data_IF_321588260038
#
_entry.id   IF_321588260038
#
_cell.length_a   1.000
_cell.length_b   1.000
_cell.length_c   1.000
_cell.angle_alpha   90.00
_cell.angle_beta   90.00
_cell.angle_gamma   90.00
#
_symmetry.space_group_name_H-M   'P 1'
#
loop_
_entity.id
_entity.type
_entity.pdbx_description
1 polymer ?
#
# COMPACT_ATOMS: atom_id res chain seq x y z
N UNK A 1 25.65 7.35 -6.47
CA UNK A 1 24.50 6.24 -7.01
C UNK A 1 24.16 4.84 -6.02
N UNK A 2 23.19 4.53 -5.68
CA UNK A 2 22.62 3.83 -4.96
C UNK A 2 23.67 1.72 -5.56
N UNK A 3 24.30 1.30 -4.82
CA UNK A 3 24.81 0.20 -5.45
C UNK A 3 23.75 -0.82 -6.13
N UNK A 4 24.10 -1.21 -7.50
CA UNK A 4 22.99 -2.71 -7.28
C UNK A 4 23.17 -3.85 -6.39
N UNK A 5 22.30 -4.38 -6.08
CA UNK A 5 22.23 -5.36 -5.34
C UNK A 5 22.54 -6.82 -6.10
N UNK A 6 22.98 -7.85 -5.13
CA UNK A 6 23.80 -9.09 -5.77
C UNK A 6 22.58 -9.98 -6.51
N UNK A 7 21.18 -9.34 -6.40
CA UNK A 7 20.26 -10.26 -6.82
C UNK A 7 19.58 -9.23 -7.83
N UNK A 8 20.85 -8.45 -8.74
CA UNK A 8 20.20 -7.83 -10.07
C UNK A 8 20.40 -9.11 -11.62
N UNK A 9 21.09 -9.86 -11.18
CA UNK A 9 21.44 -10.47 -12.29
C UNK A 9 20.41 -11.63 -11.84
N UNK A 10 19.60 -11.94 -11.54
CA UNK A 10 18.20 -12.81 -11.02
C UNK A 10 17.15 -12.38 -11.57
N UNK A 11 17.28 -10.77 -11.37
CA UNK A 11 16.12 -10.28 -11.51
C UNK A 11 15.85 -9.69 -13.58
N UNK A 12 17.28 -9.60 -13.73
CA UNK A 12 17.76 -9.37 -15.57
C UNK A 12 16.81 -10.85 -16.38
N UNK A 13 17.35 -11.93 -15.28
CA UNK A 13 17.35 -13.28 -15.83
C UNK A 13 15.49 -13.77 -16.21
N UNK A 14 14.77 -12.74 -15.17
CA UNK A 14 13.46 -12.79 -15.50
C UNK A 14 12.49 -11.80 -15.86
N UNK A 15 13.36 -10.92 -16.65
CA UNK A 15 12.88 -10.18 -17.24
C UNK A 15 11.81 -10.23 -18.63
N UNK A 16 10.69 -9.47 -18.11
CA UNK A 16 9.54 -9.47 -19.21
C UNK A 16 9.18 -8.21 -19.93
N UNK A 17 10.10 -7.26 -21.15
CA UNK A 17 10.27 -6.23 -21.57
C UNK A 17 8.95 -5.95 -21.98
N UNK A 18 7.58 -6.23 -22.41
CA UNK A 18 6.94 -5.93 -22.50
C UNK A 18 5.73 -5.76 -21.26
N UNK A 19 6.25 -5.96 -20.38
CA UNK A 19 5.42 -5.83 -19.12
C UNK A 19 5.88 -4.79 -19.07
N UNK A 20 7.44 -4.56 -18.45
CA UNK A 20 8.12 -3.33 -18.24
C UNK A 20 7.52 -2.06 -18.52
N UNK A 21 7.60 -2.09 -20.06
CA UNK A 21 7.07 -0.85 -20.51
C UNK A 21 5.07 -0.82 -20.34
N UNK A 22 4.35 -1.86 -19.98
CA UNK A 22 3.16 -1.85 -19.23
C UNK A 22 3.44 -1.28 -18.17
N UNK A 23 4.11 -1.38 -17.19
CA UNK A 23 4.57 -1.40 -15.08
C UNK A 23 4.79 0.34 -15.71
N UNK A 24 5.80 0.52 -16.36
CA UNK A 24 6.01 1.90 -16.62
C UNK A 24 5.00 2.76 -16.68
N UNK A 25 4.04 2.23 -17.89
CA UNK A 25 2.69 3.81 -17.72
C UNK A 25 2.03 3.43 -16.73
N UNK A 26 2.07 3.06 -15.65
CA UNK A 26 1.34 3.01 -14.43
C UNK A 26 1.85 3.19 -13.46
N UNK A 27 3.09 3.47 -13.46
CA UNK A 27 3.67 3.85 -12.30
C UNK A 27 4.95 5.20 -13.07
N UNK A 28 3.92 6.52 -13.18
CA UNK A 28 4.80 7.83 -13.51
C UNK A 28 5.15 8.44 -12.86
N UNK A 29 5.89 8.20 -11.42
CA UNK A 29 6.95 8.53 -10.39
C UNK A 29 8.35 8.09 -11.04
N UNK A 30 8.19 6.85 -11.78
CA UNK A 30 9.84 6.16 -12.20
C UNK A 30 9.98 6.41 -13.34
N UNK A 31 11.62 6.57 -13.60
CA UNK A 31 11.99 6.21 -15.01
C UNK A 31 11.52 5.03 -15.63
N UNK A 32 11.58 4.83 -16.73
CA UNK A 32 11.72 3.46 -17.50
C UNK A 32 13.02 2.94 -16.92
N UNK A 33 14.28 3.56 -17.15
CA UNK A 33 15.11 2.53 -16.71
C UNK A 33 15.58 1.90 -15.48
N UNK A 34 14.54 2.46 -14.01
CA UNK A 34 14.58 1.90 -12.96
C UNK A 34 13.45 0.61 -13.03
N UNK A 35 12.71 0.45 -14.18
CA UNK A 35 11.81 -0.66 -14.25
C UNK A 35 12.21 -2.12 -15.15
N UNK A 36 13.06 -3.04 -14.46
CA UNK A 36 13.14 -4.16 -14.83
C UNK A 36 12.18 -4.71 -16.31
N UNK A 37 10.99 -5.03 -15.62
CA UNK A 37 9.95 -5.95 -15.74
C UNK A 37 9.84 -7.09 -15.54
N UNK A 38 10.04 -7.64 -14.34
CA UNK A 38 9.49 -8.39 -13.87
C UNK A 38 8.15 -8.60 -13.01
N UNK A 39 7.36 -10.14 -13.70
CA UNK A 39 5.97 -10.18 -13.26
C UNK A 39 6.31 -10.78 -11.66
N UNK A 40 4.56 -10.14 -10.75
CA UNK A 40 4.73 -10.57 -9.18
C UNK A 40 4.69 -11.76 -9.07
N UNK A 41 4.20 -13.20 -9.41
CA UNK A 41 4.22 -13.93 -9.14
C UNK A 41 5.88 -14.76 -9.19
N UNK A 42 6.43 -14.12 -10.19
CA UNK A 42 8.04 -14.78 -10.12
C UNK A 42 8.52 -14.23 -9.11
N UNK A 43 8.40 -13.04 -9.32
CA UNK A 43 9.36 -12.12 -8.08
C UNK A 43 8.67 -13.17 -6.54
N UNK A 44 7.27 -13.54 -6.34
CA UNK A 44 7.19 -14.10 -4.68
C UNK A 44 7.84 -15.41 -4.59
N UNK A 45 8.06 -15.86 -6.09
CA UNK A 45 8.77 -17.21 -6.10
C UNK A 45 10.04 -16.70 -5.65
N UNK A 46 10.86 -16.16 -6.35
CA UNK A 46 12.12 -15.87 -6.15
C UNK A 46 12.46 -15.47 -4.90
N UNK A 47 11.65 -14.52 -3.94
CA UNK A 47 11.39 -14.25 -2.50
C UNK A 47 11.57 -15.70 -2.03
N UNK A 48 10.74 -16.47 -2.00
CA UNK A 48 10.41 -17.88 -1.28
C UNK A 48 11.61 -18.58 -1.36
N UNK A 49 12.61 -19.03 -2.57
CA UNK A 49 13.56 -19.33 -2.98
C UNK A 49 15.17 -18.72 -2.12
N UNK A 50 15.28 -17.67 -2.30
CA UNK A 50 16.15 -17.14 -2.24
C UNK A 50 16.20 -16.72 -0.10
N UNK A 51 15.44 -17.36 0.26
CA UNK A 51 15.13 -16.97 1.95
C UNK A 51 15.46 -18.72 2.36
N UNK A 52 15.41 -19.63 1.28
CA UNK A 52 15.79 -20.96 1.92
C UNK A 52 17.57 -21.15 1.37
N UNK A 53 17.75 -20.91 0.57
CA UNK A 53 19.30 -20.87 -0.18
C UNK A 53 19.93 -20.03 0.19
N UNK A 54 19.87 -19.02 0.21
CA UNK A 54 20.63 -17.57 0.40
C UNK A 54 20.11 -16.71 1.29
N UNK A 55 20.02 -17.41 2.86
CA UNK A 55 19.41 -16.53 4.23
C UNK A 55 20.65 -15.15 4.04
N UNK A 56 21.76 -15.87 4.46
CA UNK A 56 22.86 -14.72 4.58
C UNK A 56 22.83 -13.42 3.53
N UNK A 57 22.38 -13.59 2.30
CA UNK A 57 22.70 -12.72 0.91
C UNK A 57 21.31 -12.19 1.25
N UNK A 58 20.37 -12.34 1.89
CA UNK A 58 18.97 -12.17 2.10
C UNK A 58 18.97 -10.95 3.34
N UNK A 59 19.84 -11.09 4.16
CA UNK A 59 19.96 -10.31 5.58
C UNK A 59 20.51 -9.50 4.73
N UNK A 60 21.49 -9.30 4.32
CA UNK A 60 22.64 -7.93 3.24
C UNK A 60 21.68 -7.55 2.86
N UNK A 61 20.83 -8.23 1.79
CA UNK A 61 19.81 -7.57 1.07
C UNK A 61 18.72 -6.23 1.63
N UNK A 62 18.37 -7.01 2.92
CA UNK A 62 17.08 -6.31 3.70
C UNK A 62 17.81 -5.07 4.38
N UNK A 63 19.22 -5.47 4.56
CA UNK A 63 19.73 -4.32 5.21
C UNK A 63 20.46 -2.82 4.24
N UNK A 64 20.60 -2.98 2.93
CA UNK A 64 21.29 -2.35 1.96
C UNK A 64 20.28 -1.43 1.33
N UNK A 65 19.81 -0.52 1.71
CA UNK A 65 18.98 0.04 1.06
C UNK A 65 19.62 1.90 0.94
N UNK A 66 19.11 2.57 -0.27
CA UNK A 66 18.11 2.41 -1.00
C UNK A 66 18.44 1.39 -2.17
N UNK A 67 17.31 0.75 -3.00
CA UNK A 67 17.61 0.32 -3.85
C UNK A 67 17.85 0.82 -5.40
N UNK A 68 18.19 0.34 -6.07
CA UNK A 68 18.49 1.05 -7.74
C UNK A 68 17.31 0.97 -8.71
N UNK A 69 16.63 -0.59 -8.69
CA UNK A 69 15.21 -0.74 -9.40
C UNK A 69 14.28 -1.04 -8.57
N UNK A 70 13.19 -1.01 -9.24
CA UNK A 70 11.60 -1.15 -8.98
C UNK A 70 11.27 -2.28 -8.03
N UNK A 71 11.84 -3.06 -8.90
CA UNK A 71 11.63 -4.74 -8.82
C UNK A 71 12.68 -5.15 -7.52
N UNK A 72 13.82 -4.43 -7.61
CA UNK A 72 14.52 -4.89 -5.79
C UNK A 72 13.46 -4.45 -4.56
N UNK A 73 12.46 -3.05 -4.87
CA UNK A 73 11.75 -2.41 -4.41
C UNK A 73 10.65 -3.47 -3.93
N UNK A 74 10.18 -4.67 -4.90
CA UNK A 74 9.08 -5.29 -4.82
C UNK A 74 9.80 -6.61 -4.12
N UNK A 75 10.96 -7.02 -4.47
CA UNK A 75 11.44 -8.14 -4.11
C UNK A 75 11.78 -7.97 -2.46
N UNK A 76 12.34 -6.74 -1.66
CA UNK A 76 12.47 -6.41 -0.57
C UNK A 76 11.23 -6.44 0.73
N UNK A 77 10.08 -5.90 -0.26
CA UNK A 77 8.56 -6.33 0.64
C UNK A 77 8.46 -7.88 0.47
N UNK A 78 8.47 -8.51 -0.19
CA UNK A 78 8.11 -10.04 -0.58
C UNK A 78 9.15 -10.93 0.47
N UNK A 79 10.44 -10.34 0.91
CA UNK A 79 11.21 -10.82 1.55
C UNK A 79 11.17 -11.10 3.34
N UNK A 80 10.37 -9.06 3.10
CA UNK A 80 9.65 -9.22 4.64
C UNK A 80 8.54 -9.95 4.80
N UNK A 81 7.90 -10.42 4.28
CA UNK A 81 6.75 -11.48 3.92
C UNK A 81 7.13 -12.94 4.42
N UNK A 82 8.55 -13.42 4.37
CA UNK A 82 9.30 -14.59 4.70
C UNK A 82 9.43 -14.44 6.00
N UNK A 83 9.72 -13.57 6.74
CA UNK A 83 10.23 -13.29 7.98
C UNK A 83 9.09 -14.31 8.87
N UNK A 84 10.17 -14.46 10.72
CA UNK A 84 8.86 -15.28 10.86
C UNK A 84 8.91 -14.93 12.45
N UNK A 85 9.36 -13.70 13.02
CA UNK A 85 8.89 -13.01 14.21
C UNK A 85 8.50 -11.33 13.70
N UNK A 86 7.41 -11.23 14.21
CA UNK A 86 7.07 -9.88 14.73
C UNK A 86 7.93 -8.83 14.72
N UNK A 87 8.55 -8.85 15.49
CA UNK A 87 9.56 -7.78 15.29
C UNK A 87 10.79 -7.57 14.48
N UNK A 88 10.71 -8.42 14.25
CA UNK A 88 11.83 -8.58 12.90
C UNK A 88 11.14 -8.20 11.91
N UNK A 89 9.80 -8.27 11.55
CA UNK A 89 9.17 -7.98 10.35
C UNK A 89 8.64 -6.60 10.19
N UNK A 90 8.71 -5.80 11.90
CA UNK A 90 8.22 -4.64 11.85
C UNK A 90 9.69 -3.82 11.35
N UNK A 91 10.83 -4.02 12.07
CA UNK A 91 12.12 -3.49 11.98
C UNK A 91 12.29 -3.65 10.47
N UNK A 92 12.32 -4.35 9.65
CA UNK A 92 12.44 -4.18 8.38
C UNK A 92 11.77 -3.60 7.50
N UNK A 93 10.13 -3.86 7.82
CA UNK A 93 9.19 -2.66 7.38
C UNK A 93 9.47 -0.90 7.67
N UNK A 94 9.58 -0.52 9.27
CA UNK A 94 10.17 0.39 9.32
C UNK A 94 11.55 0.56 9.01
N UNK A 95 12.47 0.29 8.59
CA UNK A 95 13.60 0.83 7.44
C UNK A 95 13.33 0.92 6.09
N UNK A 96 12.43 -0.15 5.53
CA UNK A 96 12.19 -0.03 4.28
C UNK A 96 11.42 1.12 3.87
N UNK A 97 10.39 1.57 4.69
CA UNK A 97 8.74 2.76 4.42
C UNK A 97 9.40 3.71 3.81
N UNK A 98 10.37 4.35 4.69
CA UNK A 98 11.31 5.99 4.00
C UNK A 98 11.59 5.77 2.27
N UNK A 99 11.98 4.56 1.80
CA UNK A 99 12.11 4.21 0.53
C UNK A 99 11.32 4.02 -0.16
N UNK A 100 10.29 3.83 -0.45
CA UNK A 100 9.09 3.56 -1.17
C UNK A 100 9.00 4.65 -1.76
N UNK A 101 8.81 4.62 -3.31
CA UNK A 101 8.83 6.03 -3.84
C UNK A 101 7.71 5.58 -5.20
N UNK A 102 6.72 4.80 -5.12
CA UNK A 102 5.65 4.39 -5.95
C UNK A 102 4.87 3.03 -4.75
N UNK A 103 3.56 3.81 -5.62
CA UNK A 103 2.39 2.87 -4.78
C UNK A 103 2.33 1.71 -5.58
N UNK A 104 3.15 1.28 -6.73
CA UNK A 104 2.90 -0.27 -6.53
C UNK A 104 3.73 -1.43 -5.30
N UNK A 105 4.97 -1.16 -4.94
CA UNK A 105 5.65 -1.36 -4.17
C UNK A 105 4.74 -1.17 -2.75
N UNK A 106 4.34 0.16 -2.47
CA UNK A 106 3.23 0.11 -1.16
C UNK A 106 2.26 -0.68 -1.14
N UNK A 107 1.81 -1.13 -1.73
CA UNK A 107 0.15 -1.96 -2.31
C UNK A 107 0.27 -3.64 -2.15
N UNK A 108 1.77 -3.71 -2.37
CA UNK A 108 1.80 -5.11 -3.07
C UNK A 108 2.77 -6.15 -2.33
N UNK A 109 3.19 -5.64 -0.62
CA UNK A 109 3.66 -6.01 0.53
C UNK A 109 2.58 -5.79 1.52
N UNK A 110 2.33 -7.28 2.36
CA UNK A 110 1.96 -7.34 3.89
C UNK A 110 2.04 -8.51 4.43
N UNK A 111 2.93 -8.34 5.68
CA UNK A 111 3.45 -9.84 6.42
C UNK A 111 2.07 -10.45 6.64
N UNK A 112 2.04 -11.47 7.27
CA UNK A 112 1.22 -12.41 7.46
C UNK A 112 0.99 -12.07 8.90
N UNK A 113 2.37 -11.94 9.25
CA UNK A 113 2.48 -11.69 10.86
C UNK A 113 1.51 -10.74 11.60
N UNK A 114 1.40 -9.37 10.37
CA UNK A 114 0.42 -8.02 11.00
C UNK A 114 -0.84 -8.62 11.12
N UNK A 115 -1.40 -9.11 10.54
CA UNK A 115 -2.69 -10.00 10.85
C UNK A 115 -2.81 -10.94 12.20
N UNK A 116 -2.02 -11.58 11.83
CA UNK A 116 -1.60 -12.65 13.29
C UNK A 116 -1.60 -11.57 14.72
N UNK A 117 -1.05 -10.34 14.99
CA UNK A 117 -0.33 -9.51 15.32
C UNK A 117 -1.44 -7.73 15.38
N UNK A 118 -2.45 -7.73 15.42
CA UNK A 118 -3.33 -7.18 14.94
C UNK A 118 -3.54 -5.58 15.93
N UNK A 119 -3.03 -6.08 17.46
CA UNK A 119 -2.87 -5.09 18.49
C UNK A 119 -1.71 -4.46 18.35
N UNK A 120 -0.73 -5.00 18.04
CA UNK A 120 0.61 -4.49 17.96
C UNK A 120 0.95 -3.47 16.91
N UNK A 121 0.33 -4.13 15.66
CA UNK A 121 0.25 -3.77 14.68
C UNK A 121 -0.18 -2.79 14.45
N UNK A 122 -1.57 -2.28 15.17
CA UNK A 122 -2.38 -0.93 15.31
C UNK A 122 -1.58 0.37 15.85
N UNK A 123 -0.51 -0.34 16.66
CA UNK A 123 0.20 0.63 17.59
C UNK A 123 1.32 1.58 16.36
N UNK A 124 2.14 0.14 15.67
CA UNK A 124 2.72 1.01 14.87
C UNK A 124 2.29 1.92 13.28
N UNK A 125 0.75 1.10 12.69
CA UNK A 125 0.14 1.96 12.19
C UNK A 125 -0.01 3.46 12.50
N UNK A 126 -0.36 3.58 13.70
CA UNK A 126 -0.85 5.00 14.21
C UNK A 126 0.69 6.36 14.60
N UNK A 127 1.79 5.24 14.19
CA UNK A 127 2.98 6.21 14.36
C UNK A 127 3.36 6.65 12.77
N UNK A 128 3.05 5.56 11.56
CA UNK A 128 2.85 5.28 9.88
C UNK A 128 2.62 6.17 9.54
N UNK A 129 1.25 6.43 10.50
CA UNK A 129 0.27 7.56 9.58
C UNK A 129 0.77 9.67 10.12
N UNK A 130 1.36 9.28 11.18
CA UNK A 130 1.91 10.75 11.27
C UNK A 130 3.44 11.17 10.67
N UNK A 131 3.42 10.04 9.82
CA UNK A 131 4.96 10.42 9.13
C UNK A 131 5.41 11.38 8.06
N UNK A 132 6.12 12.11 7.98
CA UNK A 132 6.41 12.61 6.77
C UNK A 132 6.59 12.38 5.44
N UNK A 133 6.25 10.94 5.50
CA UNK A 133 6.94 10.50 4.12
C UNK A 133 5.58 9.93 3.48
N UNK A 134 5.09 10.08 1.96
CA UNK A 134 3.63 9.76 1.50
C UNK A 134 3.40 8.20 1.66
N UNK A 135 4.62 7.81 1.23
CA UNK A 135 3.68 6.15 1.13
C UNK A 135 4.30 5.45 2.58
N UNK A 136 4.72 6.02 3.66
CA UNK A 136 4.55 5.49 4.64
C UNK A 136 3.53 5.44 4.99
N UNK A 137 2.51 7.02 5.23
CA UNK A 137 0.95 7.14 4.97
C UNK A 137 0.19 6.14 4.66
N UNK A 138 0.62 6.19 3.68
CA UNK A 138 -0.29 5.23 2.50
C UNK A 138 -0.41 3.83 2.68
N UNK A 139 0.92 3.02 3.64
CA UNK A 139 0.86 1.92 3.56
C UNK A 139 0.20 1.82 4.67
N UNK A 140 0.15 2.87 6.04
CA UNK A 140 -0.97 2.85 7.08
C UNK A 140 -1.88 2.44 6.96
N UNK A 141 -2.57 3.37 6.03
CA UNK A 141 -3.98 3.68 5.47
C UNK A 141 -4.65 2.03 4.77
N UNK A 142 -3.30 1.82 4.35
CA UNK A 142 -3.73 0.28 3.49
C UNK A 142 -3.58 -0.66 4.16
N UNK A 143 -3.06 -1.14 5.53
CA UNK A 143 -2.93 -2.05 6.11
C UNK A 143 -4.59 -1.72 7.08
N UNK A 144 -4.68 -0.58 7.12
CA UNK A 144 -6.36 -0.41 8.23
C UNK A 144 -7.47 -0.46 6.70
N UNK A 145 -7.17 -0.24 5.57
CA UNK A 145 -8.13 -1.31 4.94
C UNK A 145 -8.45 -2.25 4.58
N UNK A 146 -7.25 -3.51 4.72
CA UNK A 146 -6.84 -4.27 4.10
C UNK A 146 -7.36 -5.68 5.46
N UNK A 147 -6.91 -5.06 6.66
CA UNK A 147 -7.27 -5.65 7.80
C UNK A 147 -7.89 -5.58 9.01
N UNK A 148 -8.55 -4.28 9.41
CA UNK A 148 -9.20 -3.59 10.02
C UNK A 148 -10.67 -3.24 9.73
N UNK A 149 -11.40 -3.91 8.56
CA UNK A 149 -12.65 -3.19 8.10
C UNK A 149 -13.27 -4.43 8.86
N UNK A 150 -13.33 -5.47 8.84
CA UNK A 150 -14.01 -6.26 9.66
C UNK A 150 -13.63 -6.51 10.52
N UNK A 151 -13.04 -7.90 11.32
CA UNK A 151 -13.47 -8.29 12.89
C UNK A 151 -13.06 -7.75 13.81
N UNK A 152 -11.48 -6.34 13.00
CA UNK A 152 -11.14 -5.41 14.05
C UNK A 152 -11.60 -4.31 13.80
N UNK A 153 -12.86 -4.29 13.20
CA UNK A 153 -13.11 -2.50 12.87
C UNK A 153 -13.79 -1.47 14.13
N UNK A 154 -13.12 -0.47 14.30
CA UNK A 154 -13.49 0.23 15.52
C UNK A 154 -13.60 1.72 14.41
N UNK A 155 -14.92 2.18 14.80
CA UNK A 155 -15.29 3.81 14.27
C UNK A 155 -14.64 4.65 14.35
N UNK A 156 -13.95 4.59 15.89
CA UNK A 156 -12.27 5.50 15.90
C UNK A 156 -11.58 5.87 14.56
N UNK A 157 -11.18 4.60 13.93
CA UNK A 157 -10.40 4.48 12.73
C UNK A 157 -11.13 5.62 11.82
N UNK A 158 -12.10 5.26 11.01
CA UNK A 158 -12.55 6.15 10.43
C UNK A 158 -12.51 8.28 10.55
N UNK A 159 -12.58 8.09 12.11
CA UNK A 159 -12.13 9.62 12.17
C UNK A 159 -11.15 9.49 12.35
N UNK A 160 -10.10 8.72 12.59
CA UNK A 160 -8.66 8.97 12.40
C UNK A 160 -8.01 9.06 10.75
N UNK A 161 -8.52 8.79 9.82
CA UNK A 161 -8.23 8.33 8.50
C UNK A 161 -8.93 9.76 7.76
N UNK A 162 -9.99 9.95 8.65
CA UNK A 162 -10.62 11.19 8.04
C UNK A 162 -9.80 12.60 8.02
N UNK A 163 -9.14 12.36 9.30
CA UNK A 163 -8.06 13.32 9.77
C UNK A 163 -6.56 14.25 9.78
N UNK A 164 -6.75 12.99 8.42
CA UNK A 164 -5.79 13.18 7.50
C UNK A 164 -5.45 13.80 6.45
N UNK A 165 -4.58 15.12 6.92
CA UNK A 165 -4.49 16.15 5.28
C UNK A 165 -3.33 15.97 4.93
N UNK A 166 -2.92 15.53 3.38
CA UNK A 166 -2.09 15.76 2.71
C UNK A 166 -2.39 16.42 1.39
N UNK A 167 -1.80 16.89 0.36
CA UNK A 167 -1.37 17.60 -0.95
C UNK A 167 -1.41 16.06 -1.86
N UNK A 168 -0.48 15.34 -0.97
CA UNK A 168 -0.34 14.47 -1.79
C UNK A 168 -1.12 13.43 -2.71
N UNK A 169 -1.28 13.49 -4.12
CA UNK A 169 -2.17 12.55 -5.03
C UNK A 169 -2.15 10.86 -4.35
N UNK A 170 -0.96 10.84 -4.18
CA UNK A 170 -1.60 8.93 -3.72
C UNK A 170 -1.72 8.90 -2.49
N UNK A 171 -1.63 9.30 -1.61
CA UNK A 171 -2.11 9.99 -0.02
C UNK A 171 -4.04 9.67 -0.20
N UNK A 172 -4.11 10.98 -0.89
CA UNK A 172 -5.63 11.01 -0.89
C UNK A 172 -6.40 10.19 -1.68
N UNK A 173 -5.83 9.28 -2.67
CA UNK A 173 -6.21 8.52 -3.25
C UNK A 173 -6.54 6.90 -2.78
N UNK A 174 -5.36 6.51 -1.36
CA UNK A 174 -5.79 5.64 -0.56
C UNK A 174 -6.79 6.42 0.26
N UNK A 175 -6.91 6.89 0.86
CA UNK A 175 -7.93 7.97 1.78
C UNK A 175 -9.62 7.60 1.00
N UNK A 176 -9.38 8.28 0.06
CA UNK A 176 -10.59 7.95 -0.64
C UNK A 176 -11.27 6.01 -1.17
N UNK A 177 -9.69 5.45 -1.63
CA UNK A 177 -10.07 3.57 -1.35
C UNK A 177 -10.80 3.10 0.24
N UNK A 178 -10.03 3.73 1.21
CA UNK A 178 -10.19 3.09 2.43
C UNK A 178 -11.81 3.52 2.80
N UNK A 179 -12.22 4.75 2.50
CA UNK A 179 -13.58 5.00 3.04
C UNK A 179 -14.69 4.31 1.66
N UNK A 180 -14.34 4.24 0.08
CA UNK A 180 -15.06 3.81 -0.33
C UNK A 180 -15.31 1.90 -0.10
N UNK A 181 -14.18 1.53 0.73
CA UNK A 181 -14.25 0.04 0.75
C UNK A 181 -15.09 -0.14 2.44
N UNK A 182 -14.91 1.00 3.29
CA UNK A 182 -15.70 0.93 4.54
C UNK A 182 -17.18 1.28 4.22
N UNK A 183 -17.74 2.51 3.15
CA UNK A 183 -18.91 1.99 3.18
C UNK A 183 -19.47 0.30 2.42
N UNK A 184 -18.19 -0.20 1.35
CA UNK A 184 -19.48 -1.49 0.97
C UNK A 184 -19.05 -2.47 2.40
N UNK A 185 -18.15 -2.86 3.64
CA UNK A 185 -18.22 -3.42 4.69
C UNK A 185 -18.70 -2.40 5.87
N UNK A 186 -18.36 -1.43 6.23
CA UNK A 186 -19.45 -0.59 7.57
C UNK A 186 -19.91 0.95 7.07
N UNK A 187 -21.08 0.34 6.40
CA UNK A 187 -21.96 1.50 5.38
C UNK A 187 -22.46 2.08 6.85
N UNK A 188 -22.97 1.94 7.35
CA UNK A 188 -24.05 2.67 8.78
C UNK A 188 -22.98 3.75 9.58
N UNK A 189 -22.07 2.96 9.90
CA UNK A 189 -20.66 3.66 10.51
C UNK A 189 -20.06 5.01 9.60
N UNK A 190 -20.05 4.31 8.03
CA UNK A 190 -19.34 5.27 7.41
C UNK A 190 -20.09 6.12 6.63
N UNK A 191 -21.18 5.96 6.47
CA UNK A 191 -21.95 6.98 5.65
C UNK A 191 -22.55 8.43 6.29
N UNK A 192 -22.72 8.59 7.78
CA UNK A 192 -22.76 9.87 8.46
C UNK A 192 -21.36 10.88 7.92
N UNK A 193 -20.12 10.13 8.10
CA UNK A 193 -18.94 11.00 7.53
C UNK A 193 -19.29 11.15 5.90
N UNK A 194 -19.32 10.81 5.12
CA UNK A 194 -19.65 10.89 3.74
C UNK A 194 -20.38 12.30 3.96
N UNK A 195 -21.69 12.32 4.19
CA UNK A 195 -23.20 13.08 4.96
C UNK A 195 -22.74 14.35 5.09
N UNK A 196 -21.69 14.56 6.16
CA UNK A 196 -21.01 15.46 6.96
C UNK A 196 -20.35 16.51 5.79
N UNK A 197 -19.79 16.14 4.70
CA UNK A 197 -18.96 16.83 3.33
C UNK A 197 -17.57 17.39 4.59
N UNK A 198 -16.99 16.41 5.29
CA UNK A 198 -15.80 17.38 6.05
C UNK A 198 -14.50 16.62 5.56
N UNK A 199 -14.50 15.80 4.29
CA UNK A 199 -13.72 15.50 3.74
C UNK A 199 -13.38 16.49 2.67
N UNK A 200 -11.77 16.81 2.36
CA UNK A 200 -11.75 17.58 1.46
C UNK A 200 -12.18 17.15 -0.05
N UNK A 201 -12.80 17.81 -1.07
CA UNK A 201 -13.32 18.05 -2.21
C UNK A 201 -13.08 16.55 -3.09
N UNK A 202 -11.66 16.89 -3.00
CA UNK A 202 -10.91 15.56 -4.16
C UNK A 202 -11.19 14.36 -3.19
N UNK A 203 -11.11 14.14 -2.00
CA UNK A 203 -11.40 12.76 -1.34
C UNK A 203 -12.73 12.11 -1.23
N UNK A 204 -13.68 13.17 -1.11
CA UNK A 204 -15.21 13.11 -1.18
C UNK A 204 -15.53 12.34 -2.38
N UNK A 205 -15.39 13.21 -3.69
CA UNK A 205 -15.69 12.80 -4.87
C UNK A 205 -15.06 11.54 -5.64
N UNK A 206 -13.67 11.02 -4.98
CA UNK A 206 -13.04 9.89 -5.24
C UNK A 206 -13.76 8.60 -4.47
N UNK A 207 -14.24 9.25 -3.58
CA UNK A 207 -14.35 8.13 -2.55
C UNK A 207 -15.88 7.46 -2.91
N UNK A 208 -16.63 8.70 -4.01
CA UNK A 208 -18.31 8.05 -4.21
C UNK A 208 -17.75 7.55 -5.16
N UNK A 209 -16.70 7.98 -6.14
CA UNK A 209 -16.51 7.36 -7.67
C UNK A 209 -15.85 5.74 -7.58
N UNK A 210 -15.37 5.80 -6.32
CA UNK A 210 -15.04 4.56 -6.07
C UNK A 210 -15.86 3.36 -5.60
N UNK A 211 -16.78 3.96 -5.05
CA UNK A 211 -17.97 3.00 -3.97
C UNK A 211 -18.76 2.70 -5.39
N UNK A 212 -19.02 3.89 -6.48
CA UNK A 212 -20.25 3.37 -7.24
C UNK A 212 -19.28 2.54 -8.15
N UNK A 213 -17.74 2.36 -8.11
CA UNK A 213 -17.12 1.35 -9.41
C UNK A 213 -16.96 0.18 -8.81
N UNK A 214 -17.39 -0.26 -7.15
CA UNK A 214 -17.54 -1.33 -6.85
C UNK A 214 -18.86 -2.28 -6.48
N UNK A 215 -18.42 -3.70 -7.13
CA UNK A 215 -19.41 -4.49 -6.93
C UNK A 215 -20.39 -4.79 -6.01
N UNK A 216 -19.72 -4.55 -4.64
CA UNK A 216 -20.27 -4.72 -3.64
C UNK A 216 -21.58 -3.90 -2.70
N UNK A 217 -21.50 -2.64 -3.57
CA UNK A 217 -22.35 -1.75 -3.13
C UNK A 217 -23.32 -1.96 -4.79
N UNK A 218 -25.09 -1.92 -3.64
CA UNK A 218 -25.75 -1.59 -4.29
C UNK A 218 -26.42 -0.63 -5.21
N UNK A 219 -26.91 -0.46 -6.25
CA UNK A 219 -27.36 0.68 -7.42
C UNK A 219 -27.87 1.69 -6.75
N UNK A 220 -28.81 1.46 -5.28
CA UNK A 220 -29.52 1.92 -4.99
C UNK A 220 -28.81 3.13 -4.21
N UNK A 221 -27.73 2.27 -3.34
CA UNK A 221 -26.00 3.42 -2.22
C UNK A 221 -25.88 3.84 -3.65
N UNK A 222 -25.34 3.86 -4.36
CA UNK A 222 -24.54 4.49 -5.86
C UNK A 222 -25.39 5.53 -5.77
N UNK A 223 -26.45 5.76 -6.29
CA UNK A 223 -26.96 6.79 -6.84
C UNK A 223 -27.58 7.48 -5.56
N UNK A 224 -27.94 7.26 -4.28
CA UNK A 224 -28.30 8.00 -3.12
C UNK A 224 -26.37 8.30 -2.94
N UNK A 225 -25.01 8.04 -3.23
CA UNK A 225 -24.11 8.37 -2.41
C UNK A 225 -23.97 10.03 -3.59
N UNK A 226 -24.48 10.08 -4.74
CA UNK A 226 -24.40 11.00 -6.13
C UNK A 226 -24.70 12.56 -5.30
N UNK A 227 -25.77 12.38 -4.55
CA UNK A 227 -25.87 13.76 -3.83
C UNK A 227 -24.91 14.76 -2.88
N UNK A 228 -24.15 13.75 -2.42
CA UNK A 228 -23.32 14.10 -1.25
C UNK A 228 -21.75 14.89 -1.83
N UNK A 229 -21.91 14.50 -3.38
CA UNK A 229 -20.48 15.40 -4.39
C UNK A 229 -20.22 16.54 -3.94
N UNK A 230 -19.12 17.22 -3.91
CA UNK A 230 -18.54 18.23 -3.52
C UNK A 230 -17.88 18.80 -5.29
N UNK A 231 -18.54 20.66 -5.23
CA UNK A 231 -17.81 20.61 -6.26
C UNK A 231 -16.28 20.95 -6.41
N UNK A 232 -16.25 20.91 -7.85
CA UNK A 232 -14.77 20.48 -8.50
C UNK A 232 -14.18 21.72 -8.09
N UNK A 233 -13.07 22.74 -7.32
CA UNK A 233 -12.17 23.86 -7.56
C UNK A 233 -11.48 23.31 -8.85
#
# INVERSE_FOLDING_TARGET
MPQESAFVPLLLALQDIPYGDFAYKLIPTLSRERIIGVRLPALRKAAKELTKQQPEEVARFLHTLPHCYHEENLLHGFLIEQVKTFDKAIAYTEAFLPHIDNWAVCDTFSPKLFQKHPKETYTHILQWLKSPQPYTIRYGIGLLLSNYLDDYFDSEMLSLVASIQSDEYYVNMMIAWYFATALAKQYEATLPLIQSQTLSSFVQNKTIQKARESRRISQEVKDFLLQYKLPTI
#
